data_IF_183144942906
#
_entry.id   IF_183144942906
#
_cell.length_a   1.000
_cell.length_b   1.000
_cell.length_c   1.000
_cell.angle_alpha   90.00
_cell.angle_beta   90.00
_cell.angle_gamma   90.00
#
_symmetry.space_group_name_H-M   'P 1'
#
loop_
_entity.id
_entity.type
_entity.pdbx_description
1 polymer ?
#
# COMPACT_ATOMS: atom_id res chain seq x y z
N UNK A 1 -20.96 0.13 14.01
CA UNK A 1 -21.03 0.64 12.70
C UNK A 1 -19.99 -0.11 12.19
N UNK A 2 -20.81 -0.22 10.45
CA UNK A 2 -19.85 -0.93 9.35
C UNK A 2 -18.33 -0.10 9.48
N UNK A 3 -17.58 -0.49 9.35
CA UNK A 3 -15.79 0.39 9.06
C UNK A 3 -15.97 0.90 7.64
N UNK A 4 -16.57 0.38 6.90
CA UNK A 4 -16.88 0.56 4.97
C UNK A 4 -17.78 1.01 4.65
N UNK A 5 -17.71 1.24 3.37
CA UNK A 5 -18.97 1.82 2.80
C UNK A 5 -19.04 0.93 1.32
N UNK A 6 -19.17 -0.56 1.63
CA UNK A 6 -19.86 -0.45 0.62
C UNK A 6 -20.62 -1.71 1.66
N UNK A 7 -22.14 -1.65 0.90
CA UNK A 7 -23.11 -2.36 1.72
C UNK A 7 -23.68 -3.55 2.18
N UNK A 8 -22.51 -4.97 1.57
CA UNK A 8 -23.03 -5.86 1.93
C UNK A 8 -21.88 -6.37 2.87
N UNK A 9 -20.49 -6.07 3.22
CA UNK A 9 -19.56 -6.04 4.04
C UNK A 9 -19.26 -5.15 5.42
N UNK A 10 -18.55 -5.74 6.47
CA UNK A 10 -18.24 -4.61 7.39
C UNK A 10 -17.04 -4.05 7.16
N UNK A 11 -16.33 -4.92 6.95
CA UNK A 11 -14.97 -4.22 6.77
C UNK A 11 -14.46 -4.50 5.24
N UNK A 12 -13.33 -3.61 4.77
CA UNK A 12 -12.45 -3.73 3.61
C UNK A 12 -10.92 -3.76 4.78
N UNK A 13 -10.21 -4.65 3.67
CA UNK A 13 -8.64 -4.78 4.09
C UNK A 13 -8.12 -4.14 2.31
N UNK A 14 -6.90 -4.24 2.38
CA UNK A 14 -6.08 -4.38 0.99
C UNK A 14 -4.77 -5.55 1.73
N UNK A 15 -4.95 -6.82 1.39
CA UNK A 15 -4.14 -7.74 1.66
C UNK A 15 -2.54 -7.28 0.70
N UNK A 16 -2.27 -6.18 0.12
CA UNK A 16 -1.05 -6.32 -0.81
C UNK A 16 -0.78 -5.15 -0.24
N UNK A 17 0.73 -5.17 -0.14
CA UNK A 17 1.45 -4.08 -0.07
C UNK A 17 3.04 -4.06 -1.21
N UNK A 18 3.64 -3.43 -2.07
CA UNK A 18 4.62 -3.35 -2.60
C UNK A 18 4.61 -4.46 -3.94
N UNK A 19 5.41 -3.98 -4.52
CA UNK A 19 5.90 -4.84 -5.86
C UNK A 19 7.24 -5.41 -6.08
N UNK A 20 7.41 -6.21 -6.97
CA UNK A 20 8.94 -6.18 -7.42
C UNK A 20 9.38 -5.49 -8.72
N UNK A 21 10.11 -5.40 -8.62
CA UNK A 21 10.70 -4.09 -9.43
C UNK A 21 11.34 -4.93 -10.70
N UNK A 22 10.17 -4.61 -11.56
CA UNK A 22 10.72 -5.55 -12.93
C UNK A 22 11.68 -4.66 -13.89
N UNK A 23 11.88 -3.56 -14.55
CA UNK A 23 12.33 -2.17 -14.97
C UNK A 23 12.87 -1.52 -14.34
N UNK A 24 13.49 -0.60 -14.92
CA UNK A 24 13.62 0.68 -14.32
C UNK A 24 13.00 2.29 -14.44
N UNK A 25 11.86 1.61 -15.46
CA UNK A 25 10.61 2.34 -15.23
C UNK A 25 9.80 2.32 -13.64
N UNK A 26 10.12 1.20 -13.01
CA UNK A 26 9.53 0.81 -11.93
C UNK A 26 9.74 1.59 -10.49
N UNK A 27 10.73 2.49 -10.60
CA UNK A 27 11.36 3.25 -9.57
C UNK A 27 10.72 4.46 -9.24
N UNK A 28 10.17 4.60 -11.05
CA UNK A 28 9.06 5.82 -10.92
C UNK A 28 7.49 5.92 -10.31
N UNK A 29 7.24 4.66 -10.31
CA UNK A 29 5.94 4.25 -9.97
C UNK A 29 5.38 5.23 -8.95
N UNK A 30 4.24 5.59 -8.93
CA UNK A 30 3.37 6.18 -8.13
C UNK A 30 3.53 5.37 -6.62
N UNK A 31 3.35 3.85 -6.87
CA UNK A 31 3.18 3.27 -5.63
C UNK A 31 4.29 3.06 -4.65
N UNK A 32 5.93 3.03 -5.32
CA UNK A 32 6.79 2.95 -4.75
C UNK A 32 7.04 4.44 -3.96
N UNK A 33 6.55 5.84 -4.61
CA UNK A 33 6.54 7.23 -3.82
C UNK A 33 5.35 7.12 -2.72
N UNK A 34 4.53 6.36 -2.90
CA UNK A 34 3.70 5.90 -1.73
C UNK A 34 3.73 5.25 -0.30
N UNK A 35 4.64 4.37 -1.35
CA UNK A 35 5.28 2.92 0.06
C UNK A 35 6.32 4.29 0.65
N UNK A 36 7.07 4.85 0.01
CA UNK A 36 8.09 5.65 1.00
C UNK A 36 7.38 6.62 2.02
N UNK A 37 6.65 6.99 1.48
CA UNK A 37 5.45 8.38 2.32
C UNK A 37 5.19 7.42 3.41
N UNK A 38 4.69 6.33 3.38
CA UNK A 38 3.55 5.49 4.56
C UNK A 38 4.66 5.20 5.62
N UNK A 39 5.90 4.01 4.72
CA UNK A 39 6.64 4.05 5.68
C UNK A 39 7.53 5.29 6.59
N UNK A 40 7.92 6.12 6.08
CA UNK A 40 8.31 7.19 6.72
C UNK A 40 7.15 7.75 7.90
N UNK A 41 6.07 7.38 7.24
CA UNK A 41 5.12 7.45 8.81
C UNK A 41 4.90 6.60 10.17
N UNK A 42 5.40 5.17 9.40
CA UNK A 42 5.55 4.53 10.85
C UNK A 42 4.70 3.62 10.46
N UNK A 43 4.06 2.75 9.54
CA UNK A 43 2.94 2.26 9.03
C UNK A 43 3.70 0.89 9.21
N UNK A 44 3.49 0.17 9.55
CA UNK A 44 4.22 -1.43 9.51
C UNK A 44 4.16 -2.44 8.55
N UNK A 45 3.05 -2.33 7.55
CA UNK A 45 2.79 -2.90 6.33
C UNK A 45 3.38 -2.50 4.81
N UNK A 46 4.39 -1.24 5.06
CA UNK A 46 4.79 -0.59 4.34
C UNK A 46 6.51 -0.77 4.64
N UNK A 47 6.94 -1.30 6.22
CA UNK A 47 8.25 -1.63 6.30
C UNK A 47 8.88 -2.24 5.05
N UNK A 48 10.19 -1.93 4.76
CA UNK A 48 10.67 -2.45 3.78
C UNK A 48 10.73 -2.77 2.15
N UNK A 49 9.55 -1.91 1.73
CA UNK A 49 8.85 -2.16 0.26
C UNK A 49 9.69 -0.92 -0.15
N UNK A 50 10.67 -0.26 0.17
CA UNK A 50 10.90 0.89 -0.92
C UNK A 50 12.38 0.76 -1.32
#
# INVERSE_FOLDING_TARGET
MADTTIEWTDATWNPVAGCTILTAGCTNCYAMRMAARLEGMGMEKYHGLT
#
